data_IF_045537338620
#
_entry.id   IF_045537338620
#
_cell.length_a   1.000
_cell.length_b   1.000
_cell.length_c   1.000
_cell.angle_alpha   90.00
_cell.angle_beta   90.00
_cell.angle_gamma   90.00
#
_symmetry.space_group_name_H-M   'P 1'
#
loop_
_entity.id
_entity.type
_entity.pdbx_description
1 polymer ?
#
# COMPACT_ATOMS: atom_id res chain seq x y z
N UNK A 1 15.57 -8.02 -10.76
CA UNK A 1 14.52 -7.49 -9.58
C UNK A 1 14.98 -7.26 -8.27
N UNK A 2 14.74 -6.27 -7.75
CA UNK A 2 15.15 -5.87 -6.56
C UNK A 2 14.12 -5.93 -5.54
N UNK A 3 14.51 -6.57 -4.23
CA UNK A 3 13.10 -6.79 -3.16
C UNK A 3 13.49 -6.05 -1.82
N UNK A 4 12.18 -5.71 -1.88
CA UNK A 4 12.01 -4.90 -0.49
C UNK A 4 11.52 -5.81 0.53
N UNK A 5 11.45 -5.56 1.72
CA UNK A 5 10.47 -5.79 2.80
C UNK A 5 9.79 -4.90 3.15
N UNK A 6 8.28 -5.34 3.72
CA UNK A 6 7.18 -4.75 4.38
C UNK A 6 7.72 -4.39 5.12
N UNK A 7 7.07 -2.93 5.62
CA UNK A 7 7.08 -2.20 7.12
C UNK A 7 6.24 -2.90 7.66
N UNK A 8 4.82 -3.05 7.44
CA UNK A 8 3.53 -3.73 8.63
C UNK A 8 4.01 -5.30 8.54
N UNK A 9 4.09 -6.11 7.29
CA UNK A 9 4.00 -7.73 7.69
C UNK A 9 5.78 -8.56 7.51
N UNK A 10 6.30 -7.65 7.63
CA UNK A 10 8.17 -8.04 7.27
C UNK A 10 8.14 -8.97 6.03
N UNK A 11 7.11 -9.28 5.38
CA UNK A 11 7.60 -9.90 3.81
C UNK A 11 8.31 -9.38 3.09
N UNK A 12 9.37 -10.10 2.47
CA UNK A 12 10.14 -9.88 1.64
C UNK A 12 9.63 -10.24 -0.03
N UNK A 13 9.03 -8.73 -0.67
CA UNK A 13 8.46 -9.14 -1.79
C UNK A 13 9.33 -8.43 -2.68
N UNK A 14 9.34 -8.96 -3.67
CA UNK A 14 9.50 -7.96 -5.41
C UNK A 14 9.20 -6.82 -5.13
N UNK A 15 10.32 -5.41 -5.26
CA UNK A 15 9.80 -4.28 -5.20
C UNK A 15 8.77 -4.11 -6.61
N UNK A 16 8.20 -4.34 -7.86
CA UNK A 16 7.26 -4.22 -8.83
C UNK A 16 5.82 -4.82 -8.02
N UNK A 17 6.27 -5.70 -7.17
CA UNK A 17 4.60 -5.81 -6.37
C UNK A 17 4.15 -5.51 -5.23
N UNK A 18 5.12 -4.01 -5.31
CA UNK A 18 4.41 -3.03 -3.41
C UNK A 18 4.45 -1.97 -4.30
N UNK A 19 4.86 -1.15 -3.29
CA UNK A 19 4.82 0.66 -3.78
C UNK A 19 5.12 1.45 -2.21
N UNK A 20 6.21 2.28 -2.84
CA UNK A 20 6.44 3.38 -1.74
C UNK A 20 5.86 4.01 -1.24
N UNK A 21 5.41 4.48 -0.46
CA UNK A 21 4.49 5.26 0.46
C UNK A 21 5.58 6.55 0.89
N UNK A 22 5.07 7.80 1.36
CA UNK A 22 5.53 8.86 1.77
C UNK A 22 4.66 9.18 3.37
N UNK A 23 5.31 8.71 4.55
CA UNK A 23 4.49 8.96 5.95
C UNK A 23 4.77 10.50 6.06
N UNK A 24 6.18 11.02 6.12
CA UNK A 24 6.12 11.96 6.49
C UNK A 24 6.84 13.46 5.46
N UNK A 25 7.30 14.82 5.38
CA UNK A 25 8.33 15.33 4.75
C UNK A 25 8.54 16.40 5.84
N UNK A 26 9.89 16.01 6.72
CA UNK A 26 10.37 16.73 7.90
C UNK A 26 11.17 18.15 6.70
N UNK A 27 10.79 19.47 7.73
CA UNK A 27 11.64 20.44 7.15
C UNK A 27 13.09 20.19 7.50
N UNK A 28 13.92 19.89 6.31
CA UNK A 28 15.63 20.13 6.09
C UNK A 28 15.63 18.88 6.34
N UNK A 29 15.04 17.91 6.53
CA UNK A 29 15.74 16.35 6.69
C UNK A 29 14.98 15.38 5.61
N UNK A 30 13.89 15.99 4.30
CA UNK A 30 13.35 15.07 3.27
C UNK A 30 12.25 14.64 3.58
N UNK A 31 12.15 13.26 2.85
CA UNK A 31 11.37 12.79 2.84
C UNK A 31 11.50 11.41 3.57
N UNK A 32 10.52 10.88 4.64
CA UNK A 32 10.33 9.55 5.29
C UNK A 32 9.30 8.71 4.48
N UNK A 33 10.10 7.47 3.57
CA UNK A 33 9.75 6.33 3.22
C UNK A 33 9.23 5.17 3.64
N UNK A 34 7.80 4.67 3.28
CA UNK A 34 7.83 2.85 3.46
C UNK A 34 7.96 2.14 2.56
N UNK A 35 8.24 1.13 2.52
CA UNK A 35 7.44 0.07 1.77
C UNK A 35 6.58 -0.85 1.97
N UNK A 36 5.57 -0.75 1.11
CA UNK A 36 4.27 -2.14 1.52
C UNK A 36 4.24 -3.01 0.82
N UNK A 37 4.13 -3.96 0.96
CA UNK A 37 3.41 -5.53 -0.15
C UNK A 37 2.38 -5.01 -0.74
N UNK A 38 1.79 -5.33 -1.70
CA UNK A 38 0.86 -5.05 -2.37
C UNK A 38 -0.98 -4.94 -1.20
N UNK A 39 -1.01 -6.45 -0.26
CA UNK A 39 -1.67 -6.70 0.76
C UNK A 39 -1.82 -5.52 1.58
N UNK A 40 -1.21 -5.13 2.29
CA UNK A 40 -0.49 -4.10 3.29
C UNK A 40 -0.95 -3.13 2.57
N UNK A 41 -1.17 -2.71 1.37
CA UNK A 41 -1.04 -1.32 0.99
C UNK A 41 -2.66 -1.19 0.93
N UNK A 42 -3.16 -2.00 0.15
CA UNK A 42 -5.11 -2.40 -0.03
C UNK A 42 -5.67 -2.14 1.10
N UNK A 43 -4.95 -3.03 2.56
CA UNK A 43 -5.62 -3.24 4.02
C UNK A 43 -6.11 -1.39 4.55
N UNK A 44 -4.24 -1.02 4.16
CA UNK A 44 -4.27 0.45 4.56
C UNK A 44 -5.31 1.40 3.89
N UNK A 45 -5.82 1.67 2.37
CA UNK A 45 -6.28 1.80 1.55
C UNK A 45 -8.03 1.39 2.25
N UNK A 46 -8.24 0.24 2.29
CA UNK A 46 -9.93 -0.29 2.88
C UNK A 46 -10.26 0.91 4.01
N UNK A 47 -9.43 0.64 5.40
CA UNK A 47 -9.66 1.21 6.47
C UNK A 47 -10.12 2.49 5.92
N UNK A 48 -9.16 3.21 5.12
CA UNK A 48 -9.24 4.34 4.53
C UNK A 48 -10.74 4.76 4.29
N UNK A 49 -11.20 3.88 2.63
CA UNK A 49 -12.60 3.90 2.38
C UNK A 49 -13.75 3.42 3.46
N UNK A 50 -13.53 2.83 3.98
CA UNK A 50 -14.03 2.26 4.88
C UNK A 50 -14.61 3.71 6.32
N UNK A 51 -13.65 4.62 6.51
CA UNK A 51 -13.78 5.72 6.61
C UNK A 51 -14.75 6.67 6.60
N UNK A 52 -14.47 6.73 5.14
CA UNK A 52 -15.09 7.56 4.23
C UNK A 52 -16.87 7.34 3.82
N UNK A 53 -17.07 6.20 4.51
CA UNK A 53 -18.13 5.68 4.58
C UNK A 53 -18.67 4.45 3.13
N UNK A 54 -17.69 4.23 2.57
CA UNK A 54 -18.16 3.46 1.68
C UNK A 54 -18.66 2.42 1.48
N UNK A 55 -19.73 1.70 0.80
CA UNK A 55 -19.69 -0.04 1.10
C UNK A 55 -18.63 -0.53 0.65
N UNK A 56 -18.99 -2.31 1.01
CA UNK A 56 -18.15 -3.03 1.10
C UNK A 56 -17.76 -3.81 -0.61
N UNK A 57 -18.88 -3.38 -1.64
CA UNK A 57 -18.43 -3.68 -2.85
C UNK A 57 -18.03 -2.45 -2.99
N UNK A 58 -18.29 -1.60 -3.29
CA UNK A 58 -17.55 -0.29 -3.88
C UNK A 58 -16.31 -0.06 -3.23
N UNK A 59 -15.58 -0.17 -2.10
CA UNK A 59 -14.07 -0.83 -1.25
C UNK A 59 -13.29 -1.40 -2.48
N UNK A 60 -13.78 -2.69 -2.43
CA UNK A 60 -13.66 -3.90 -3.70
C UNK A 60 -13.17 -3.16 -4.35
N UNK A 61 -14.44 -2.47 -5.49
CA UNK A 61 -13.90 -2.27 -6.80
C UNK A 61 -13.19 -1.40 -6.77
N UNK A 62 -12.81 -0.24 -6.23
CA UNK A 62 -11.62 0.59 -5.66
C UNK A 62 -10.33 0.23 -5.74
N UNK A 63 -10.47 -0.89 -4.86
CA UNK A 63 -8.68 -1.71 -4.57
C UNK A 63 -8.14 -2.35 -5.70
N UNK A 64 -9.48 -3.00 -5.90
CA UNK A 64 -9.16 -4.06 -7.34
C UNK A 64 -8.42 -3.12 -8.49
N UNK A 65 -9.55 -1.81 -8.53
CA UNK A 65 -9.00 -0.59 -10.07
C UNK A 65 -7.39 0.06 -8.99
N UNK A 66 -7.60 0.31 -8.17
CA UNK A 66 -6.11 0.98 -7.44
C UNK A 66 -5.02 0.03 -7.45
N UNK A 67 -5.24 -1.07 -6.89
CA UNK A 67 -3.91 -2.05 -6.32
C UNK A 67 -4.46 -3.61 -7.23
N UNK A 68 -4.21 -4.00 -8.00
CA UNK A 68 -4.58 -5.20 -8.76
C UNK A 68 -3.83 -6.45 -8.03
N UNK A 69 -4.13 -7.01 -7.31
CA UNK A 69 -3.28 -8.56 -6.70
C UNK A 69 -3.52 -9.54 -8.37
N UNK A 70 -2.31 -9.02 -8.78
CA UNK A 70 -1.63 -9.72 -9.95
C UNK A 70 -0.68 -11.03 -9.28
N UNK A 71 -1.67 -12.25 -9.48
CA UNK A 71 -0.62 -13.10 -9.16
C UNK A 71 0.05 -13.76 -10.38
N UNK A 72 0.91 -13.93 -10.15
CA UNK A 72 2.09 -13.92 -11.02
C UNK A 72 2.55 -15.65 -10.85
#
# INVERSE_FOLDING_TARGET
MSTETCRECAARVAEDNGKWLILHQSEGEGFEWMFLCIQCVRDWRERGLKREGLSAKDVLLRLDKEYPIINK
#
